data_IF_591804122980
#
_entry.id   IF_591804122980
#
_cell.length_a   1.000
_cell.length_b   1.000
_cell.length_c   1.000
_cell.angle_alpha   90.00
_cell.angle_beta   90.00
_cell.angle_gamma   90.00
#
_symmetry.space_group_name_H-M   'P 1'
#
loop_
_entity.id
_entity.type
_entity.pdbx_description
1 polymer ?
#
# COMPACT_ATOMS: atom_id res chain seq x y z
N UNK A 1 43.47 3.88 1.83
CA UNK A 1 43.48 3.03 0.58
C UNK A 1 43.85 1.55 1.05
N UNK A 2 45.43 1.54 1.14
CA UNK A 2 46.12 0.20 0.99
C UNK A 2 45.80 -0.40 2.76
N UNK A 3 45.71 0.23 3.60
CA UNK A 3 45.10 -0.94 4.87
C UNK A 3 43.77 -1.09 5.00
N UNK A 4 42.80 -0.24 3.87
CA UNK A 4 40.91 -1.07 3.77
C UNK A 4 41.47 -1.87 2.72
N UNK A 5 42.19 -2.03 1.72
CA UNK A 5 42.18 -3.52 1.13
C UNK A 5 43.21 -4.42 1.87
N UNK A 6 44.18 -3.92 2.86
CA UNK A 6 44.41 -5.22 3.27
C UNK A 6 44.00 -5.71 4.86
N UNK A 7 43.02 -5.20 5.20
CA UNK A 7 41.81 -5.36 5.84
C UNK A 7 40.97 -6.63 5.70
N UNK A 8 40.64 -5.72 4.51
CA UNK A 8 39.12 -6.12 3.62
C UNK A 8 39.42 -7.64 2.82
N UNK A 9 40.93 -8.02 2.68
CA UNK A 9 41.55 -9.48 2.30
C UNK A 9 41.39 -10.32 2.96
N UNK A 10 41.53 -10.29 4.57
CA UNK A 10 41.79 -11.11 5.37
C UNK A 10 40.13 -11.41 6.34
N UNK A 11 39.51 -10.33 6.18
CA UNK A 11 38.35 -10.28 6.72
C UNK A 11 36.99 -10.49 5.78
N UNK A 12 36.87 -9.42 4.75
CA UNK A 12 35.91 -9.99 3.82
C UNK A 12 36.05 -10.86 3.22
N UNK A 13 34.89 -11.68 2.74
CA UNK A 13 34.64 -12.82 1.97
C UNK A 13 33.93 -12.04 0.80
N UNK A 14 34.75 -12.42 -0.87
CA UNK A 14 33.95 -11.62 -2.06
C UNK A 14 32.56 -12.54 -2.12
N UNK A 15 32.29 -11.84 -2.52
CA UNK A 15 31.08 -12.35 -3.44
C UNK A 15 31.06 -13.53 -4.25
N UNK A 16 30.07 -15.11 -4.57
CA UNK A 16 31.06 -16.08 -4.68
C UNK A 16 30.50 -15.78 -6.47
N UNK A 17 31.63 -16.13 -7.28
CA UNK A 17 32.32 -16.14 -8.49
C UNK A 17 30.85 -15.83 -9.49
N UNK A 18 30.22 -16.62 -9.34
CA UNK A 18 28.90 -16.43 -10.21
C UNK A 18 27.80 -15.24 -9.91
N UNK A 19 27.61 -14.84 -8.99
CA UNK A 19 26.91 -13.58 -8.54
C UNK A 19 27.89 -12.56 -8.87
N UNK A 20 29.20 -12.01 -8.77
CA UNK A 20 29.82 -11.16 -9.48
C UNK A 20 29.66 -11.25 -11.33
N UNK A 21 29.97 -12.47 -11.90
CA UNK A 21 29.11 -12.50 -13.33
C UNK A 21 28.20 -12.11 -13.93
N UNK A 22 27.14 -12.42 -12.77
CA UNK A 22 25.66 -12.22 -12.95
C UNK A 22 25.88 -10.36 -13.15
N UNK A 23 26.36 -9.81 -11.60
CA UNK A 23 26.18 -8.64 -11.54
C UNK A 23 26.88 -8.06 -12.43
N UNK A 24 28.37 -7.97 -13.15
CA UNK A 24 28.92 -7.68 -14.39
C UNK A 24 28.41 -7.40 -15.56
N UNK A 25 27.17 -8.44 -16.00
CA UNK A 25 26.27 -8.78 -17.05
C UNK A 25 25.19 -7.67 -16.91
N UNK A 26 24.16 -7.82 -15.80
CA UNK A 26 23.43 -6.53 -15.38
C UNK A 26 23.83 -5.38 -15.52
N UNK A 27 25.06 -4.74 -15.11
CA UNK A 27 25.64 -3.19 -14.81
C UNK A 27 26.54 -3.10 -16.37
N UNK A 28 26.02 -4.21 -17.39
CA UNK A 28 26.91 -3.37 -18.55
C UNK A 28 25.01 -2.85 -19.26
N UNK A 29 24.02 -3.21 -17.78
CA UNK A 29 22.43 -2.49 -18.70
C UNK A 29 22.43 -3.17 -20.59
N UNK A 30 22.40 -4.37 -21.13
CA UNK A 30 22.10 -5.17 -21.62
C UNK A 30 20.12 -5.11 -21.89
N UNK A 31 19.71 -4.71 -23.58
CA UNK A 31 18.36 -4.00 -23.60
C UNK A 31 17.62 -5.02 -23.04
N UNK A 32 17.68 -6.63 -22.97
CA UNK A 32 16.77 -7.43 -22.06
C UNK A 32 17.08 -6.78 -20.33
N UNK A 33 17.60 -6.37 -20.24
CA UNK A 33 17.95 -6.09 -18.18
C UNK A 33 16.94 -4.81 -18.45
N UNK A 34 17.47 -3.85 -19.09
CA UNK A 34 16.56 -2.76 -18.95
C UNK A 34 15.24 -2.90 -19.48
N UNK A 35 14.48 -3.74 -20.68
CA UNK A 35 13.52 -4.16 -21.16
C UNK A 35 12.26 -4.81 -19.80
N UNK A 36 13.11 -5.45 -18.84
CA UNK A 36 12.79 -6.35 -17.60
C UNK A 36 12.53 -5.30 -16.33
N UNK A 37 13.82 -4.24 -16.46
CA UNK A 37 13.46 -3.37 -15.56
C UNK A 37 12.28 -2.31 -16.07
N UNK A 38 12.17 -1.77 -16.78
CA UNK A 38 10.71 -0.68 -17.05
C UNK A 38 9.70 -1.79 -17.11
N UNK A 39 9.42 -3.22 -17.77
CA UNK A 39 8.42 -3.86 -17.13
C UNK A 39 8.06 -4.07 -15.94
N UNK A 40 8.66 -4.10 -14.57
CA UNK A 40 9.17 -4.54 -13.23
C UNK A 40 8.49 -3.06 -12.65
N UNK A 41 9.23 -1.59 -13.45
CA UNK A 41 8.74 -0.10 -13.06
C UNK A 41 7.14 0.06 -13.07
N UNK A 42 6.65 -0.78 -14.42
CA UNK A 42 5.02 -0.61 -14.57
C UNK A 42 4.12 -1.08 -13.88
N UNK A 43 5.00 -2.78 -13.48
CA UNK A 43 3.91 -3.61 -12.67
C UNK A 43 3.90 -2.63 -11.17
N UNK A 44 5.12 -2.50 -10.69
CA UNK A 44 5.41 -2.08 -9.53
C UNK A 44 4.28 -0.38 -8.94
N UNK A 45 4.40 0.30 -10.06
CA UNK A 45 4.27 1.67 -10.14
C UNK A 45 2.38 1.77 -10.67
N UNK A 46 1.97 0.71 -11.16
CA UNK A 46 0.45 0.23 -11.56
C UNK A 46 -0.04 -0.46 -10.03
N UNK A 47 -0.03 -1.15 -9.18
CA UNK A 47 -0.09 -1.66 -8.24
C UNK A 47 -0.21 -0.96 -7.20
N UNK A 48 1.01 0.33 -6.82
CA UNK A 48 1.22 0.85 -5.52
C UNK A 48 0.41 1.79 -6.22
N UNK A 49 -0.02 2.38 -6.69
CA UNK A 49 -0.89 3.55 -7.00
C UNK A 49 -2.24 3.35 -7.14
N UNK A 50 -2.94 1.99 -7.42
CA UNK A 50 -4.02 1.41 -7.13
C UNK A 50 -4.47 1.11 -5.66
N UNK A 51 -3.25 0.58 -4.87
CA UNK A 51 -3.26 0.54 -3.33
C UNK A 51 -3.23 1.71 -2.22
N UNK A 52 -2.28 2.53 -3.16
CA UNK A 52 -2.13 4.09 -2.54
C UNK A 52 -3.65 4.91 -2.66
N UNK A 53 -4.10 4.52 -3.94
CA UNK A 53 -5.96 5.28 -4.37
C UNK A 53 -7.05 4.48 -3.21
N UNK A 54 -6.69 3.23 -2.95
CA UNK A 54 -7.61 2.79 -1.95
C UNK A 54 -7.85 3.38 -0.40
N UNK A 55 -6.40 3.42 0.06
CA UNK A 55 -5.77 3.71 1.29
C UNK A 55 -6.27 5.39 1.21
N UNK A 56 -5.70 6.06 0.32
CA UNK A 56 -6.52 7.54 0.11
C UNK A 56 -7.71 7.55 0.21
N UNK A 57 -8.67 6.61 -0.39
CA UNK A 57 -10.13 6.49 -0.34
C UNK A 57 -10.87 6.03 1.13
N UNK A 58 -10.45 5.54 2.26
CA UNK A 58 -10.51 5.45 3.20
C UNK A 58 -9.63 6.80 4.20
N UNK A 59 -9.49 7.91 3.63
CA UNK A 59 -8.73 8.77 4.10
C UNK A 59 -7.39 8.88 5.33
N UNK A 60 -6.81 7.67 5.09
CA UNK A 60 -5.92 7.31 5.39
C UNK A 60 -4.62 7.99 4.50
N UNK A 61 -3.71 8.62 5.77
CA UNK A 61 -2.34 9.62 5.70
C UNK A 61 -1.32 8.72 5.38
N UNK A 62 -0.85 9.42 3.84
CA UNK A 62 0.36 8.52 3.23
C UNK A 62 1.22 9.05 2.97
N UNK A 63 2.56 9.14 2.36
CA UNK A 63 3.11 9.40 1.04
C UNK A 63 2.67 8.77 -0.19
N UNK A 64 2.47 9.64 -1.46
CA UNK A 64 2.27 8.94 -2.60
C UNK A 64 3.59 8.25 -3.21
N UNK A 65 3.11 7.15 -3.55
CA UNK A 65 4.80 5.93 -4.17
C UNK A 65 5.39 6.35 -5.48
N UNK A 66 6.61 6.87 -4.90
CA UNK A 66 7.37 6.96 -5.96
C UNK A 66 8.48 6.25 -6.08
N UNK A 67 8.77 5.49 -5.21
CA UNK A 67 9.65 4.65 -5.58
C UNK A 67 9.68 3.29 -4.19
N UNK A 68 10.41 2.14 -4.27
CA UNK A 68 10.15 1.20 -3.79
C UNK A 68 8.94 0.19 -4.03
N UNK A 69 8.98 -0.70 -2.53
CA UNK A 69 7.80 -1.73 -2.84
C UNK A 69 6.99 -1.49 -1.56
N UNK A 70 7.04 -0.62 -1.01
CA UNK A 70 6.33 -0.39 0.43
C UNK A 70 5.37 0.82 0.53
N UNK A 71 4.24 0.78 1.02
CA UNK A 71 3.48 2.03 1.62
C UNK A 71 3.53 2.20 2.86
N UNK A 72 3.73 3.32 2.97
CA UNK A 72 3.56 3.53 5.01
C UNK A 72 2.48 4.67 5.40
N UNK A 73 1.13 3.77 5.55
CA UNK A 73 0.16 4.62 5.93
C UNK A 73 0.10 4.77 7.37
N UNK A 74 -0.48 6.01 7.64
CA UNK A 74 -0.72 6.31 9.26
C UNK A 74 -2.14 6.70 9.68
N UNK A 75 -2.68 5.75 10.20
CA UNK A 75 -3.66 5.26 10.87
C UNK A 75 -4.55 6.42 12.19
N UNK A 76 -3.69 7.62 12.55
CA UNK A 76 -3.70 8.57 13.24
C UNK A 76 -5.53 8.99 13.41
N UNK A 77 -5.70 9.52 11.95
CA UNK A 77 -6.94 9.94 11.94
C UNK A 77 -8.28 9.15 12.01
N UNK A 78 -7.89 7.71 12.08
CA UNK A 78 -9.06 7.15 12.84
C UNK A 78 -8.97 6.56 13.99
N UNK A 79 -7.76 7.11 14.91
CA UNK A 79 -7.58 6.14 16.65
C UNK A 79 -8.53 6.13 16.96
N UNK A 80 -9.78 6.93 17.36
CA UNK A 80 -10.70 7.05 18.05
C UNK A 80 -11.24 5.75 18.38
N UNK A 81 -11.95 5.41 16.63
CA UNK A 81 -13.08 4.41 16.05
C UNK A 81 -11.87 3.17 16.46
N UNK A 82 -10.51 2.87 16.12
CA UNK A 82 -9.73 2.00 16.28
C UNK A 82 -9.58 1.28 17.83
N UNK A 83 -9.37 2.48 18.70
CA UNK A 83 -9.02 2.18 20.00
C UNK A 83 -10.79 2.03 20.75
N UNK A 84 -11.89 2.43 19.98
CA UNK A 84 -13.50 2.04 20.85
C UNK A 84 -13.90 1.29 20.29
N UNK A 85 -14.21 0.64 18.69
CA UNK A 85 -14.70 -0.33 18.46
C UNK A 85 -13.54 -1.66 18.48
N UNK A 86 -12.17 -1.84 17.81
CA UNK A 86 -11.41 -2.50 17.35
C UNK A 86 -10.23 -3.05 19.09
N UNK A 87 -10.48 -2.03 19.83
CA UNK A 87 -9.70 -2.04 21.35
C UNK A 87 -8.05 -2.06 20.71
N UNK A 88 -7.35 -1.21 19.65
CA UNK A 88 -6.35 -0.93 19.13
C UNK A 88 -6.25 0.65 19.19
N UNK A 89 -4.68 0.08 20.12
CA UNK A 89 -4.05 1.26 20.66
C UNK A 89 -2.33 1.75 20.07
N UNK A 90 -1.90 0.55 19.60
CA UNK A 90 -0.78 0.65 19.40
C UNK A 90 -0.48 -0.03 17.94
N UNK A 91 0.55 0.71 16.96
CA UNK A 91 0.61 -0.30 15.82
C UNK A 91 1.24 -1.64 16.03
N UNK A 92 1.49 -2.36 16.76
CA UNK A 92 1.44 -3.73 16.82
C UNK A 92 -0.20 -4.07 17.10
N UNK A 93 -0.94 -3.86 17.68
CA UNK A 93 -2.05 -4.02 18.15
C UNK A 93 -3.09 -3.87 16.38
N UNK A 94 -2.48 -2.90 15.87
CA UNK A 94 -3.62 -2.61 14.65
C UNK A 94 -2.35 -3.85 13.60
N UNK A 95 -1.29 -4.41 13.33
CA UNK A 95 -0.79 -5.17 12.81
C UNK A 95 -1.56 -6.58 12.89
N UNK A 96 -1.53 -6.95 14.44
CA UNK A 96 -1.77 -8.42 14.49
C UNK A 96 -3.42 -8.30 14.11
N UNK A 97 -4.10 -7.06 14.44
CA UNK A 97 -5.74 -7.00 14.26
C UNK A 97 -6.05 -7.45 12.53
N UNK A 98 -4.95 -6.79 11.75
CA UNK A 98 -5.02 -6.65 9.94
C UNK A 98 -4.75 -8.19 9.79
N UNK A 99 -4.01 -8.78 10.49
CA UNK A 99 -3.41 -9.93 9.90
C UNK A 99 -4.86 -11.66 10.22
N UNK A 100 -4.64 -10.74 11.86
CA UNK A 100 -6.07 -12.17 12.34
C UNK A 100 -6.96 -12.10 11.82
N UNK A 101 -7.93 -11.01 11.71
CA UNK A 101 -9.20 -10.78 11.35
C UNK A 101 -9.02 -10.50 9.51
N UNK A 102 -8.67 -10.28 9.16
CA UNK A 102 -8.76 -9.83 7.40
C UNK A 102 -7.29 -10.28 6.84
N UNK A 103 -6.63 -11.32 7.48
CA UNK A 103 -5.82 -12.05 6.46
C UNK A 103 -4.22 -10.83 5.46
N UNK A 104 -4.21 -9.79 6.49
CA UNK A 104 -3.14 -8.67 5.88
C UNK A 104 -2.45 -8.54 6.67
N UNK A 105 -1.42 -9.36 6.45
CA UNK A 105 0.32 -8.98 6.92
C UNK A 105 0.37 -7.31 7.04
N UNK A 106 1.04 -7.19 7.50
CA UNK A 106 1.66 -5.81 7.54
C UNK A 106 2.64 -6.04 9.01
N UNK A 107 3.91 -4.80 8.90
CA UNK A 107 5.17 -4.74 9.61
C UNK A 107 4.33 -3.15 10.68
N UNK A 108 4.24 -3.36 11.59
CA UNK A 108 4.15 -2.23 12.70
C UNK A 108 5.21 -0.74 12.88
N UNK A 109 4.84 -0.16 12.70
CA UNK A 109 5.69 1.32 12.58
C UNK A 109 7.12 1.21 13.98
N UNK A 110 6.67 0.50 14.78
CA UNK A 110 7.78 0.08 15.40
C UNK A 110 9.07 -0.68 15.70
N UNK A 111 8.36 -1.66 14.13
CA UNK A 111 9.76 -2.46 13.88
C UNK A 111 10.58 -0.87 12.81
N UNK A 112 10.38 -0.16 12.86
CA UNK A 112 11.25 1.15 11.49
C UNK A 112 11.66 2.25 12.79
N UNK A 113 11.23 2.02 14.34
CA UNK A 113 11.67 2.82 15.45
C UNK A 113 10.65 3.72 15.52
N UNK A 114 9.38 3.67 15.07
CA UNK A 114 8.36 4.94 15.56
C UNK A 114 8.43 4.38 16.99
N UNK A 115 7.06 5.45 17.58
CA UNK A 115 6.75 5.09 19.00
C UNK A 115 5.92 4.08 18.88
N UNK A 116 5.44 3.85 19.88
CA UNK A 116 4.08 2.42 20.15
C UNK A 116 2.52 2.81 19.96
N UNK A 117 2.29 4.60 20.07
CA UNK A 117 1.22 4.65 19.69
C UNK A 117 0.98 5.02 18.77
N UNK A 118 2.38 5.47 17.81
CA UNK A 118 1.70 6.36 16.51
C UNK A 118 1.44 5.02 15.68
N UNK A 119 0.50 5.34 14.89
CA UNK A 119 -0.92 3.77 14.35
C UNK A 119 -0.35 3.86 12.54
N UNK A 120 1.28 3.74 12.33
CA UNK A 120 2.06 3.38 11.13
C UNK A 120 2.07 2.27 10.78
N UNK A 121 1.43 1.82 9.34
CA UNK A 121 1.93 0.06 9.11
C UNK A 121 3.20 0.37 8.00
N UNK A 122 4.00 -0.71 7.75
CA UNK A 122 4.17 -1.18 6.14
C UNK A 122 3.79 -2.06 5.48
N UNK A 123 2.84 -1.62 4.59
CA UNK A 123 2.54 -2.77 3.67
C UNK A 123 2.95 -3.17 2.49
N UNK A 124 3.90 -3.95 2.29
CA UNK A 124 4.12 -4.67 0.71
C UNK A 124 3.42 -4.76 -0.10
N UNK A 125 3.77 -3.82 -1.36
CA UNK A 125 2.52 -3.88 -2.36
C UNK A 125 3.05 -5.15 -3.56
N UNK A 126 4.06 -5.68 -3.35
CA UNK A 126 5.06 -7.10 -4.06
C UNK A 126 3.97 -8.10 -3.90
N UNK A 127 3.28 -8.10 -2.60
CA UNK A 127 2.46 -9.57 -2.36
C UNK A 127 1.26 -9.59 -3.20
N UNK A 128 0.69 -8.57 -4.08
CA UNK A 128 -0.36 -8.78 -4.50
C UNK A 128 -0.23 -9.41 -6.11
N UNK A 129 1.12 -9.13 -6.57
CA UNK A 129 1.44 -9.90 -7.57
C UNK A 129 1.36 -11.10 -8.79
N UNK A 130 0.58 -12.04 -7.57
CA UNK A 130 0.45 -13.49 -7.50
C UNK A 130 1.45 -14.50 -7.28
N UNK A 131 1.19 -15.62 -7.84
CA UNK A 131 2.40 -16.92 -8.01
C UNK A 131 3.43 -16.37 -9.14
N UNK A 132 4.41 -17.54 -9.11
CA UNK A 132 5.30 -16.77 -9.97
C UNK A 132 4.75 -17.71 -10.92
N UNK A 133 4.03 -17.96 -11.71
CA UNK A 133 3.26 -18.21 -13.27
C UNK A 133 2.76 -16.52 -13.23
N UNK A 134 2.11 -15.86 -12.72
CA UNK A 134 0.96 -14.76 -12.31
C UNK A 134 2.16 -13.89 -12.53
N UNK A 135 3.21 -13.71 -11.62
CA UNK A 135 3.91 -12.45 -11.60
C UNK A 135 4.87 -12.38 -13.20
N UNK A 136 5.11 -13.31 -13.95
CA UNK A 136 5.66 -13.37 -15.13
C UNK A 136 4.69 -12.51 -16.35
N UNK A 137 3.41 -12.88 -16.10
CA UNK A 137 2.20 -12.35 -17.07
C UNK A 137 1.57 -11.22 -16.49
N UNK A 138 2.11 -10.74 -15.29
CA UNK A 138 1.86 -9.37 -14.76
C UNK A 138 3.28 -8.12 -15.41
N UNK A 139 3.56 -8.76 -15.63
CA UNK A 139 5.39 -7.75 -16.32
C UNK A 139 5.29 -7.31 -17.37
N UNK A 140 4.03 -8.79 -17.96
CA UNK A 140 4.14 -8.16 -19.59
C UNK A 140 3.17 -7.58 -20.05
N UNK A 141 1.93 -7.30 -19.07
CA UNK A 141 0.66 -6.98 -18.96
C UNK A 141 1.13 -5.39 -19.18
N UNK A 142 -0.10 -4.53 -20.41
CA UNK A 142 0.12 -2.74 -20.16
C UNK A 142 -0.22 -2.44 -18.81
N UNK A 143 -1.67 -3.00 -18.25
CA UNK A 143 -2.43 -2.49 -17.38
C UNK A 143 -2.47 -3.44 -15.64
N UNK A 144 -1.28 -3.76 -15.16
CA UNK A 144 -1.10 -4.88 -14.49
C UNK A 144 -2.26 -4.84 -13.32
N UNK A 145 -2.91 -3.66 -12.40
CA UNK A 145 -3.31 -3.31 -11.64
C UNK A 145 -5.06 -4.30 -12.25
N UNK A 146 -5.39 -4.17 -13.29
CA UNK A 146 -6.43 -4.98 -13.63
C UNK A 146 -6.91 -6.53 -13.98
N UNK A 147 -5.55 -6.87 -13.83
CA UNK A 147 -5.31 -8.58 -13.97
C UNK A 147 -6.32 -9.07 -12.55
N UNK A 148 -6.93 -10.24 -12.77
CA UNK A 148 -7.99 -10.61 -12.62
C UNK A 148 -7.83 -10.70 -11.06
N UNK A 149 -6.55 -11.28 -10.50
CA UNK A 149 -5.73 -11.89 -9.11
C UNK A 149 -5.07 -10.46 -8.38
N UNK A 150 -4.93 -9.94 -8.74
CA UNK A 150 -4.51 -8.30 -8.94
C UNK A 150 -5.64 -7.10 -8.27
N UNK A 151 -6.74 -7.21 -9.06
CA UNK A 151 -8.02 -6.47 -8.93
C UNK A 151 -8.49 -7.21 -7.69
N UNK A 152 -8.40 -8.19 -7.59
CA UNK A 152 -9.14 -9.34 -6.80
C UNK A 152 -8.41 -9.23 -5.03
N UNK A 153 -7.32 -8.97 -5.25
CA UNK A 153 -6.07 -8.39 -3.71
C UNK A 153 -6.45 -6.87 -3.67
N UNK A 154 -6.80 -6.31 -4.85
CA UNK A 154 -6.57 -4.86 -4.20
C UNK A 154 -8.41 -4.79 -3.90
N UNK A 155 -9.29 -5.20 -3.91
CA UNK A 155 -10.46 -5.25 -3.31
C UNK A 155 -10.71 -6.18 -2.13
N UNK A 156 -9.80 -6.76 -2.15
CA UNK A 156 -9.95 -7.30 -0.46
C UNK A 156 -9.52 -6.82 0.28
N UNK A 157 -7.78 -5.83 0.07
CA UNK A 157 -7.64 -4.67 0.84
C UNK A 157 -8.52 -3.75 1.22
N UNK A 158 -9.37 -3.10 0.15
CA UNK A 158 -10.27 -1.96 0.07
C UNK A 158 -11.70 -2.50 1.19
N UNK A 159 -12.52 -3.51 0.80
CA UNK A 159 -13.35 -4.08 1.66
C UNK A 159 -12.20 -4.54 3.25
N UNK A 160 -11.11 -4.88 3.62
CA UNK A 160 -10.57 -4.75 4.71
C UNK A 160 -10.52 -3.86 5.63
N UNK A 161 -10.29 -2.82 4.72
CA UNK A 161 -10.16 -1.44 5.46
C UNK A 161 -11.69 -1.01 5.69
N UNK A 162 -12.72 -1.00 4.70
CA UNK A 162 -13.91 -0.25 5.04
C UNK A 162 -14.51 -1.03 6.55
N UNK A 163 -14.21 -2.41 6.20
CA UNK A 163 -14.62 -3.48 7.62
C UNK A 163 -14.24 -2.69 8.86
N UNK A 164 -13.20 -2.40 8.61
CA UNK A 164 -12.03 -1.76 9.97
C UNK A 164 -12.17 -0.76 10.71
N UNK A 165 -12.30 0.53 9.52
CA UNK A 165 -12.93 1.65 9.66
C UNK A 165 -14.33 2.22 9.10
N UNK A 166 -14.69 1.25 8.59
CA UNK A 166 -16.49 1.47 8.83
C UNK A 166 -16.77 2.19 7.68
N UNK A 167 -17.84 2.25 6.91
CA UNK A 167 -18.18 2.99 5.59
C UNK A 167 -18.14 4.50 6.25
N UNK A 168 -17.38 5.11 5.28
CA UNK A 168 -17.39 6.53 5.40
C UNK A 168 -18.73 7.05 6.06
N UNK A 169 -19.11 7.75 7.02
CA UNK A 169 -20.47 8.55 7.29
C UNK A 169 -20.85 8.99 6.22
N UNK A 170 -21.40 8.55 4.97
CA UNK A 170 -22.33 9.45 4.80
C UNK A 170 -23.10 10.65 5.64
N UNK A 171 -22.43 11.78 5.28
CA UNK A 171 -23.14 13.07 6.41
C UNK A 171 -24.18 13.43 5.66
N UNK A 172 -25.30 12.60 5.34
CA UNK A 172 -26.76 13.17 5.12
C UNK A 172 -26.96 13.51 6.41
N UNK A 173 -26.99 15.26 6.65
CA UNK A 173 -27.47 15.92 7.22
C UNK A 173 -28.40 16.76 6.43
N UNK A 174 -29.97 15.94 6.01
CA UNK A 174 -30.65 16.62 5.10
C UNK A 174 -31.49 16.95 6.99
N UNK A 175 -31.11 18.30 7.38
CA UNK A 175 -31.77 18.92 8.04
C UNK A 175 -33.13 19.35 7.56
N UNK A 176 -33.95 18.84 8.31
CA UNK A 176 -35.60 19.38 7.99
C UNK A 176 -35.46 20.76 7.82
N UNK A 177 -35.57 21.23 6.97
CA UNK A 177 -36.09 23.06 6.58
C UNK A 177 -37.65 22.41 5.90
N UNK A 178 -38.79 22.56 6.77
CA UNK A 178 -40.25 22.76 6.50
C UNK A 178 -39.65 24.04 5.64
N UNK A 179 -40.53 23.69 4.18
CA UNK A 179 -41.12 24.73 3.40
C UNK A 179 -42.11 25.79 3.75
N UNK A 180 -42.29 26.41 3.70
CA UNK A 180 -43.53 27.41 3.95
C UNK A 180 -44.32 27.54 2.60
N UNK A 181 -45.58 27.14 3.53
CA UNK A 181 -46.85 26.95 2.37
C UNK A 181 -46.94 28.18 1.71
N UNK A 182 -46.90 28.18 0.33
CA UNK A 182 -47.66 29.71 0.05
C UNK A 182 -49.02 29.89 0.08
N UNK A 183 -49.44 31.18 -0.02
CA UNK A 183 -50.73 30.94 0.02
C UNK A 183 -51.52 31.20 -1.34
N UNK A 184 -51.95 30.47 -1.60
CA UNK A 184 -52.97 30.57 -2.86
C UNK A 184 -54.29 31.61 -3.29
N UNK A 185 -53.38 32.72 -3.95
CA UNK A 185 -54.47 33.80 -4.76
C UNK A 185 -55.23 33.29 -5.59
N UNK A 186 -56.12 33.35 -6.02
CA UNK A 186 -56.99 33.21 -7.03
C UNK A 186 -57.42 34.54 -7.79
N UNK A 187 -57.39 34.33 -8.85
CA UNK A 187 -58.93 35.19 -10.13
C UNK A 187 -58.20 36.45 -9.95
N UNK A 188 -57.41 36.89 -11.34
CA UNK A 188 -58.04 37.36 -12.15
C UNK A 188 -57.75 38.11 -13.64
N UNK A 189 -59.02 37.95 -14.62
CA UNK A 189 -58.94 37.61 -16.21
C UNK A 189 -58.25 36.91 -17.12
#
# INVERSE_FOLDING_TARGET
RDHVLGLASEVWSAPAHPVQVAAAFAFAEPAEVRGRIAASRRLHASVARAASEILAGHGIAHRAPAAGFYLYPDFDAHRDRLRTVERVSTSRDLATLLLERFGVASLPGTAFGEDERVLTLRFATSGLYGTTAEQLDALEHPDPARLPWIDRSLRSLDRSLAALLGSPATDVGSENRSIPVAPSSRLAR
#
